data_IF_972193981950
#
_entry.id   IF_972193981950
#
_cell.length_a   1.000
_cell.length_b   1.000
_cell.length_c   1.000
_cell.angle_alpha   90.00
_cell.angle_beta   90.00
_cell.angle_gamma   90.00
#
_symmetry.space_group_name_H-M   'P 1'
#
loop_
_entity.id
_entity.type
_entity.pdbx_description
1 polymer ?
#
# COMPACT_ATOMS: atom_id res chain seq x y z
N UNK A 1 6.58 -53.69 -10.43
CA UNK A 1 5.92 -55.02 -9.13
C UNK A 1 6.04 -53.93 -7.82
N UNK A 2 4.80 -55.19 -7.31
CA UNK A 2 4.45 -55.12 -5.56
C UNK A 2 4.11 -54.03 -4.94
N UNK A 3 3.17 -53.90 -3.79
CA UNK A 3 1.96 -54.39 -3.54
C UNK A 3 1.55 -53.49 -2.93
N UNK A 4 0.34 -54.02 -2.72
CA UNK A 4 -1.23 -52.71 -1.83
C UNK A 4 -0.96 -54.01 -0.94
N UNK A 5 -1.15 -53.43 0.74
CA UNK A 5 -1.79 -54.15 1.45
C UNK A 5 -2.89 -53.58 1.99
N UNK A 6 -4.35 -54.16 1.79
CA UNK A 6 -5.38 -53.26 2.84
C UNK A 6 -5.07 -54.60 4.50
N UNK A 7 -5.64 -54.32 4.87
CA UNK A 7 -6.22 -54.59 6.36
C UNK A 7 -7.61 -53.99 6.68
N UNK A 8 -8.54 -54.47 6.27
CA UNK A 8 -10.02 -54.70 7.35
C UNK A 8 -9.57 -55.72 8.61
N UNK A 9 -10.58 -55.61 9.54
CA UNK A 9 -11.34 -56.15 10.37
C UNK A 9 -11.93 -55.27 11.46
N UNK A 10 -13.54 -55.44 10.86
CA UNK A 10 -14.46 -56.76 11.72
C UNK A 10 -14.78 -56.40 13.15
N UNK A 11 -16.06 -56.39 12.91
CA UNK A 11 -17.10 -56.41 14.08
C UNK A 11 -17.06 -57.54 15.05
N UNK A 12 -17.34 -57.44 16.19
CA UNK A 12 -18.04 -58.36 17.18
C UNK A 12 -18.76 -57.62 18.37
N UNK A 13 -20.87 -58.40 17.36
CA UNK A 13 -21.65 -58.09 18.80
C UNK A 13 -21.44 -58.95 19.70
N UNK A 14 -21.50 -59.10 20.87
CA UNK A 14 -22.33 -59.52 21.61
C UNK A 14 -23.27 -59.32 22.55
N UNK A 15 -24.49 -59.64 22.77
CA UNK A 15 -25.51 -59.46 23.40
C UNK A 15 -25.29 -60.24 25.16
N UNK A 16 -26.14 -59.65 25.97
CA UNK A 16 -26.32 -60.21 27.12
C UNK A 16 -27.30 -59.48 28.10
N UNK A 17 -29.38 -60.13 27.82
CA UNK A 17 -29.68 -59.67 28.66
C UNK A 17 -29.66 -60.08 30.34
N UNK A 18 -30.29 -58.86 31.19
CA UNK A 18 -30.96 -59.49 32.15
C UNK A 18 -31.30 -58.06 33.39
N UNK A 19 -32.43 -58.10 33.22
CA UNK A 19 -33.86 -57.21 34.71
C UNK A 19 -33.61 -58.04 35.33
N UNK A 20 -33.54 -57.66 36.53
CA UNK A 20 -35.33 -57.24 37.51
C UNK A 20 -34.79 -55.85 38.14
N UNK A 21 -36.15 -55.11 38.06
CA UNK A 21 -36.68 -54.33 38.87
C UNK A 21 -36.53 -54.39 40.45
N UNK A 22 -36.26 -53.06 40.31
CA UNK A 22 -36.05 -52.68 42.33
C UNK A 22 -36.96 -51.69 42.03
N UNK A 23 -37.88 -51.21 42.95
CA UNK A 23 -39.36 -49.97 43.34
C UNK A 23 -37.94 -49.10 44.44
N UNK A 24 -37.84 -47.83 44.04
CA UNK A 24 -37.23 -47.02 45.48
C UNK A 24 -37.92 -45.93 45.01
N UNK A 25 -38.54 -45.39 46.01
CA UNK A 25 -39.12 -44.42 46.26
C UNK A 25 -37.74 -43.54 46.63
N UNK A 26 -37.76 -42.41 45.85
CA UNK A 26 -37.04 -41.12 46.03
C UNK A 26 -37.63 -40.08 46.28
N UNK A 27 -37.56 -39.16 47.39
CA UNK A 27 -37.87 -37.85 47.37
C UNK A 27 -37.67 -36.95 46.41
N UNK A 28 -38.90 -36.10 45.76
CA UNK A 28 -38.32 -34.99 45.35
C UNK A 28 -38.28 -33.55 46.06
N UNK A 29 -36.73 -33.16 46.22
CA UNK A 29 -36.72 -31.99 46.38
C UNK A 29 -36.22 -31.41 45.63
N UNK A 30 -37.55 -30.48 45.04
CA UNK A 30 -37.44 -29.43 44.54
C UNK A 30 -36.22 -28.18 44.75
N UNK A 31 -35.32 -28.28 44.48
CA UNK A 31 -34.62 -27.21 44.60
C UNK A 31 -34.68 -26.41 43.52
N UNK A 32 -35.62 -25.21 43.67
CA UNK A 32 -35.64 -24.07 42.31
C UNK A 32 -34.31 -22.96 42.98
N UNK A 33 -33.56 -23.66 41.39
CA UNK A 33 -32.62 -22.86 41.12
C UNK A 33 -32.71 -21.69 40.17
N UNK A 34 -32.95 -20.72 40.96
CA UNK A 34 -33.29 -19.29 39.91
C UNK A 34 -31.79 -19.00 39.46
N UNK A 35 -31.60 -19.98 38.45
CA UNK A 35 -29.93 -19.55 37.67
C UNK A 35 -31.29 -17.81 36.56
N UNK A 36 -30.87 -16.75 37.22
CA UNK A 36 -31.09 -16.31 36.25
C UNK A 36 -29.88 -16.04 35.39
N UNK A 37 -30.57 -16.42 33.83
CA UNK A 37 -29.24 -16.19 32.80
C UNK A 37 -29.63 -14.56 32.69
N UNK A 38 -28.40 -13.83 33.09
CA UNK A 38 -28.44 -12.57 32.64
C UNK A 38 -28.30 -12.54 31.50
N UNK A 39 -28.96 -12.76 30.26
CA UNK A 39 -29.61 -12.25 29.04
C UNK A 39 -28.87 -10.95 28.96
N UNK A 40 -27.81 -11.24 28.11
CA UNK A 40 -27.27 -9.63 28.07
C UNK A 40 -28.59 -8.92 27.24
N UNK A 41 -28.46 -7.34 28.00
CA UNK A 41 -29.46 -6.60 27.05
C UNK A 41 -28.35 -6.34 25.83
N UNK A 42 -29.18 -7.24 24.95
CA UNK A 42 -29.18 -6.84 23.57
C UNK A 42 -29.45 -5.71 23.14
N UNK A 43 -29.69 -4.75 23.59
CA UNK A 43 -30.75 -3.35 23.26
C UNK A 43 -29.73 -2.00 23.40
N UNK A 44 -28.27 -2.27 23.78
CA UNK A 44 -27.50 -1.29 23.50
C UNK A 44 -27.34 -1.29 21.82
N UNK A 45 -28.21 -0.30 21.28
CA UNK A 45 -27.83 0.11 20.20
C UNK A 45 -26.40 0.63 19.93
N UNK A 46 -25.97 0.16 19.65
CA UNK A 46 -24.67 0.21 19.48
C UNK A 46 -24.31 1.17 18.20
N UNK A 47 -23.13 2.06 19.17
CA UNK A 47 -22.91 3.87 17.70
C UNK A 47 -22.86 3.40 17.28
N UNK A 48 -23.59 3.60 15.85
CA UNK A 48 -22.68 3.47 14.23
C UNK A 48 -21.96 4.64 14.11
N UNK A 49 -20.64 4.53 13.38
CA UNK A 49 -19.81 5.33 12.91
C UNK A 49 -19.98 5.23 11.19
N UNK A 50 -20.27 6.18 10.70
CA UNK A 50 -20.23 6.16 8.64
C UNK A 50 -19.31 7.61 9.10
N UNK A 51 -18.48 7.20 8.47
CA UNK A 51 -16.84 7.89 7.73
C UNK A 51 -17.02 8.14 5.92
N UNK A 52 -16.46 9.30 5.76
CA UNK A 52 -16.10 9.49 4.54
C UNK A 52 -14.33 9.44 4.31
N UNK A 53 -14.46 8.53 2.90
CA UNK A 53 -13.01 8.34 2.85
C UNK A 53 -12.80 9.03 1.18
N UNK A 54 -11.93 10.12 1.49
CA UNK A 54 -11.54 10.31 -0.36
C UNK A 54 -9.97 9.78 -0.77
N UNK A 55 -9.86 9.73 -1.53
CA UNK A 55 -8.62 9.36 -2.38
C UNK A 55 -7.94 10.14 -3.64
N UNK A 56 -6.39 10.00 -4.16
CA UNK A 56 -6.02 10.68 -4.93
C UNK A 56 -5.80 9.75 -6.08
N UNK A 57 -7.02 8.51 -5.90
CA UNK A 57 -7.08 7.87 -7.22
C UNK A 57 -8.11 7.45 -7.74
N UNK A 58 -7.90 7.53 -9.57
CA UNK A 58 -9.76 7.27 -10.37
C UNK A 58 -10.50 5.87 -9.12
N UNK A 59 -11.93 5.94 -8.68
CA UNK A 59 -12.19 4.84 -8.28
C UNK A 59 -12.26 3.78 -9.23
N UNK A 60 -11.90 3.04 -8.32
CA UNK A 60 -12.07 1.17 -8.60
C UNK A 60 -11.34 1.21 -9.78
N UNK A 61 -10.05 2.03 -9.90
CA UNK A 61 -8.58 1.60 -10.33
C UNK A 61 -7.85 0.68 -9.50
N UNK A 62 -7.35 -0.48 -10.60
CA UNK A 62 -6.71 -1.24 -10.15
C UNK A 62 -5.55 -1.26 -9.18
N UNK A 63 -5.56 -2.32 -8.45
CA UNK A 63 -4.72 -1.76 -6.50
C UNK A 63 -4.91 -0.36 -6.18
N UNK A 64 -4.89 0.74 -6.95
CA UNK A 64 -4.31 1.93 -6.20
C UNK A 64 -5.42 2.67 -5.44
N UNK A 65 -6.73 2.48 -7.12
CA UNK A 65 -8.18 2.94 -6.40
C UNK A 65 -9.21 1.73 -5.95
N UNK A 66 -8.86 0.52 -5.68
CA UNK A 66 -8.86 -0.66 -5.24
C UNK A 66 -8.81 -0.93 -3.41
N UNK A 67 -7.59 -0.25 -3.22
CA UNK A 67 -7.47 -0.38 -1.87
C UNK A 67 -8.05 0.15 -0.81
N UNK A 68 -8.67 1.40 -1.21
CA UNK A 68 -9.61 1.80 -0.11
C UNK A 68 -11.13 1.14 -0.24
N UNK A 69 -11.41 0.75 -1.24
CA UNK A 69 -12.90 -0.22 -1.24
C UNK A 69 -12.51 -1.31 -0.73
N UNK A 70 -11.28 -2.06 -0.62
CA UNK A 70 -11.31 -3.03 0.57
C UNK A 70 -11.08 -3.00 1.70
N UNK A 71 -9.96 -1.99 2.11
CA UNK A 71 -10.03 -1.62 3.71
C UNK A 71 -11.80 -1.45 4.08
N UNK A 72 -12.65 -0.64 3.36
CA UNK A 72 -14.26 -0.11 3.85
C UNK A 72 -14.75 -1.41 3.75
N UNK A 73 -14.90 -1.81 2.60
CA UNK A 73 -15.17 -3.57 2.76
C UNK A 73 -14.81 -3.77 4.07
N UNK A 74 -13.73 -4.73 4.04
CA UNK A 74 -13.11 -5.18 5.55
C UNK A 74 -13.86 -4.59 6.89
N UNK A 75 -13.18 -3.44 6.78
CA UNK A 75 -14.38 -2.82 8.15
C UNK A 75 -14.92 -3.04 8.55
N UNK A 76 -16.56 -2.75 7.84
CA UNK A 76 -17.96 -2.97 7.46
C UNK A 76 -17.79 -4.16 8.47
N UNK A 77 -17.30 -5.41 7.29
CA UNK A 77 -17.74 -7.33 7.80
C UNK A 77 -17.31 -7.49 9.30
N UNK A 78 -15.88 -6.49 9.43
CA UNK A 78 -15.41 -7.10 10.95
C UNK A 78 -15.58 -6.30 12.14
N UNK A 79 -16.71 -4.93 11.52
CA UNK A 79 -17.49 -4.41 12.13
C UNK A 79 -18.47 -5.00 12.59
N UNK A 80 -19.20 -6.20 11.80
CA UNK A 80 -20.60 -6.19 12.41
C UNK A 80 -21.98 -5.06 11.75
N UNK A 81 -20.80 -4.38 10.50
CA UNK A 81 -21.71 -2.63 10.24
C UNK A 81 -21.63 -1.78 11.45
N UNK A 82 -21.23 -1.46 12.30
CA UNK A 82 -21.01 -1.22 13.28
C UNK A 82 -20.14 0.22 12.69
N UNK A 83 -19.30 0.29 12.10
CA UNK A 83 -19.13 1.34 10.86
C UNK A 83 -19.15 1.10 9.31
N UNK A 84 -19.13 2.18 8.53
CA UNK A 84 -18.95 2.27 7.37
C UNK A 84 -18.58 3.44 7.11
N UNK A 85 -17.32 2.82 5.78
CA UNK A 85 -16.99 3.96 5.21
C UNK A 85 -17.09 3.84 3.85
N UNK A 86 -18.02 5.56 3.43
CA UNK A 86 -17.98 5.62 1.91
C UNK A 86 -16.70 6.20 1.08
N UNK A 87 -16.34 5.55 0.06
CA UNK A 87 -15.29 6.18 -0.50
C UNK A 87 -15.61 6.85 -1.81
N UNK A 88 -14.70 7.87 -1.80
CA UNK A 88 -14.81 8.58 -3.19
C UNK A 88 -13.44 9.05 -3.32
N UNK A 89 -14.05 8.70 -5.11
CA UNK A 89 -12.42 9.02 -5.99
C UNK A 89 -11.97 10.24 -6.60
N UNK A 90 -10.82 10.26 -6.83
CA UNK A 90 -10.32 11.64 -7.06
C UNK A 90 -11.24 12.25 -7.81
N UNK A 91 -11.65 14.08 -7.40
CA UNK A 91 -12.39 14.81 -8.41
C UNK A 91 -13.74 14.54 -7.59
N UNK A 92 -14.30 13.38 -7.57
CA UNK A 92 -15.46 13.55 -6.65
C UNK A 92 -16.10 14.59 -5.38
N UNK A 93 -15.10 14.91 -4.35
CA UNK A 93 -15.70 15.34 -3.47
C UNK A 93 -14.08 16.40 -3.57
N UNK A 94 -13.49 16.00 -3.71
CA UNK A 94 -12.11 16.75 -3.33
C UNK A 94 -11.22 16.61 -4.44
N UNK A 95 -10.32 17.16 -5.29
CA UNK A 95 -9.41 17.34 -6.26
C UNK A 95 -7.83 15.93 -5.45
N UNK A 96 -7.21 15.58 -6.18
CA UNK A 96 -7.00 14.15 -6.01
C UNK A 96 -5.57 14.58 -4.96
N UNK A 97 -4.89 16.37 -5.15
CA UNK A 97 -4.14 16.70 -4.53
C UNK A 97 -4.52 17.28 -3.16
N UNK A 98 -5.78 17.51 -2.76
CA UNK A 98 -6.52 17.88 -1.74
C UNK A 98 -6.80 17.09 -0.57
N UNK A 99 -6.59 15.63 -0.70
CA UNK A 99 -6.90 14.28 -0.23
C UNK A 99 -6.37 15.51 1.57
N UNK A 100 -5.09 15.84 1.28
CA UNK A 100 -4.52 15.77 2.57
C UNK A 100 -4.52 16.85 3.57
N UNK A 101 -5.65 18.23 2.37
CA UNK A 101 -5.98 19.05 3.62
C UNK A 101 -7.43 18.96 3.84
N UNK A 102 -8.36 18.04 3.18
CA UNK A 102 -9.55 17.46 3.62
C UNK A 102 -9.92 17.11 4.60
N UNK A 103 -8.36 15.69 5.58
CA UNK A 103 -8.38 15.27 6.31
C UNK A 103 -7.92 15.99 7.30
N UNK A 104 -6.65 16.58 7.47
CA UNK A 104 -6.23 17.66 8.30
C UNK A 104 -7.23 18.55 8.93
N UNK A 105 -8.28 19.09 7.94
CA UNK A 105 -9.55 19.92 8.27
C UNK A 105 -10.50 19.08 9.03
N UNK A 106 -10.53 17.83 8.92
CA UNK A 106 -11.28 17.18 9.34
C UNK A 106 -12.98 17.29 8.43
N UNK A 107 -12.71 17.79 7.48
CA UNK A 107 -13.46 18.12 6.39
C UNK A 107 -14.14 16.51 6.02
N UNK A 108 -13.33 15.82 6.06
CA UNK A 108 -13.47 13.89 5.74
C UNK A 108 -12.39 13.57 7.03
N UNK A 109 -12.78 12.03 7.25
CA UNK A 109 -12.57 11.39 8.30
C UNK A 109 -11.48 10.78 7.86
N UNK A 110 -11.35 10.62 6.61
CA UNK A 110 -10.31 8.84 6.19
C UNK A 110 -9.62 9.94 4.61
N UNK A 111 -8.42 9.93 4.68
CA UNK A 111 -7.85 9.57 2.86
C UNK A 111 -7.33 8.58 2.18
N UNK A 112 -6.78 8.58 1.31
CA UNK A 112 -6.11 7.41 0.62
C UNK A 112 -4.81 7.70 -0.17
N UNK A 113 -3.56 8.12 -0.22
CA UNK A 113 -2.86 8.48 -1.16
C UNK A 113 -1.53 8.05 -0.90
N UNK A 114 -0.23 8.80 -1.37
CA UNK A 114 1.15 8.42 -1.23
C UNK A 114 1.85 9.80 -1.10
N UNK A 115 2.76 9.88 0.19
CA UNK A 115 3.50 10.64 1.07
C UNK A 115 3.92 11.78 0.16
N UNK A 116 4.39 11.48 -0.79
CA UNK A 116 5.43 12.19 -1.77
C UNK A 116 4.42 13.61 -1.65
N UNK A 117 3.13 13.68 -2.23
CA UNK A 117 2.30 14.61 -2.96
C UNK A 117 2.41 15.55 -1.89
N UNK A 118 2.96 15.53 -0.71
CA UNK A 118 2.90 16.18 0.82
C UNK A 118 4.17 16.76 0.67
N UNK A 119 5.15 17.04 0.30
CA UNK A 119 6.80 17.02 0.06
C UNK A 119 6.82 18.54 0.81
N UNK A 120 5.58 19.50 -0.03
CA UNK A 120 5.71 21.12 0.32
C UNK A 120 5.27 21.21 1.50
N UNK A 121 4.68 20.37 2.09
CA UNK A 121 3.71 20.80 3.48
C UNK A 121 5.00 20.00 4.77
N UNK A 122 4.56 18.85 4.41
CA UNK A 122 5.81 17.25 5.53
C UNK A 122 6.93 16.89 4.60
N UNK A 123 7.82 17.96 4.11
CA UNK A 123 8.90 17.21 3.52
C UNK A 123 9.28 16.01 3.94
N UNK A 124 9.72 15.45 5.15
CA UNK A 124 10.05 13.95 5.71
C UNK A 124 8.62 12.90 5.02
N UNK A 125 7.17 13.39 4.29
CA UNK A 125 6.80 12.39 4.11
C UNK A 125 6.67 10.90 3.36
N UNK A 126 7.61 11.95 2.24
CA UNK A 126 8.05 11.59 1.31
C UNK A 126 8.82 10.17 1.16
N UNK A 127 9.44 9.85 2.67
CA UNK A 127 10.28 8.42 3.07
C UNK A 127 9.09 7.74 3.34
N UNK A 128 8.10 7.78 3.45
CA UNK A 128 7.22 6.46 3.90
C UNK A 128 6.58 6.21 2.50
N UNK A 129 6.76 6.33 1.71
CA UNK A 129 5.89 6.38 0.29
C UNK A 129 7.23 6.12 -0.40
N UNK A 130 8.47 6.18 -1.35
CA UNK A 130 9.13 5.69 -2.00
C UNK A 130 10.73 6.78 -1.81
N UNK A 131 11.76 6.16 -2.12
CA UNK A 131 12.90 6.88 -1.95
C UNK A 131 13.93 6.13 -2.96
N UNK A 132 14.32 7.40 -4.14
CA UNK A 132 15.29 6.90 -5.03
C UNK A 132 16.24 5.30 -4.40
N UNK A 133 16.18 4.55 -5.49
CA UNK A 133 17.34 3.02 -4.87
C UNK A 133 16.89 3.19 -3.28
N UNK A 134 16.44 3.46 -2.68
CA UNK A 134 15.64 3.46 -1.36
C UNK A 134 15.44 1.02 -1.23
N UNK A 135 14.24 1.41 -0.17
CA UNK A 135 14.47 0.08 0.61
C UNK A 135 12.87 -0.46 -0.81
N UNK A 136 13.11 -1.76 -0.76
CA UNK A 136 11.86 -2.48 -1.12
C UNK A 136 10.78 -2.70 -1.05
N UNK A 137 10.03 -3.24 -1.44
CA UNK A 137 8.36 -3.67 -0.83
C UNK A 137 8.55 -4.01 0.65
N UNK A 138 9.00 -4.82 1.07
CA UNK A 138 9.15 -5.79 1.88
C UNK A 138 10.04 -5.10 3.54
N UNK A 139 10.94 -4.52 2.54
CA UNK A 139 12.06 -4.03 3.73
C UNK A 139 11.68 -2.92 4.09
N UNK A 140 10.60 -1.93 3.05
CA UNK A 140 9.63 -0.67 3.54
C UNK A 140 8.75 -1.11 4.54
N UNK A 141 7.83 -2.02 4.35
CA UNK A 141 6.61 -2.91 5.53
C UNK A 141 7.91 -3.50 6.44
N UNK A 142 8.57 -3.50 6.49
CA UNK A 142 9.46 -3.99 8.06
C UNK A 142 10.00 -3.18 8.29
N UNK A 143 10.45 -1.59 7.65
CA UNK A 143 10.84 -0.82 8.48
C UNK A 143 9.51 0.10 9.14
N UNK A 144 8.82 0.15 8.56
CA UNK A 144 7.61 0.93 8.87
C UNK A 144 6.72 0.17 10.00
N UNK A 145 6.76 -1.24 9.72
CA UNK A 145 5.85 -2.01 11.31
C UNK A 145 6.84 -2.43 12.35
N UNK A 146 8.06 -2.20 11.66
CA UNK A 146 9.28 -3.01 13.05
C UNK A 146 10.59 -2.60 13.27
N UNK A 147 10.85 -1.42 12.34
CA UNK A 147 11.98 -0.49 12.17
C UNK A 147 12.13 0.42 13.14
N UNK A 148 11.03 1.03 13.31
CA UNK A 148 10.46 2.27 14.14
C UNK A 148 10.02 3.60 12.99
N UNK A 149 9.82 3.03 11.77
CA UNK A 149 9.15 4.08 10.63
C UNK A 149 7.71 4.48 10.89
N UNK A 150 6.77 3.54 11.24
CA UNK A 150 5.63 3.84 11.91
C UNK A 150 5.38 5.05 12.80
N UNK A 151 6.12 5.37 13.63
CA UNK A 151 6.25 6.31 15.29
C UNK A 151 6.77 7.48 14.38
N UNK A 152 7.82 7.50 13.58
CA UNK A 152 8.12 8.47 12.74
C UNK A 152 7.40 8.91 11.81
N UNK A 153 6.04 8.40 11.41
CA UNK A 153 5.35 8.60 10.33
C UNK A 153 4.05 9.20 11.28
N UNK A 154 3.67 8.92 12.34
CA UNK A 154 3.19 9.40 13.23
C UNK A 154 3.69 10.87 13.59
N UNK A 155 5.08 10.97 14.16
CA UNK A 155 5.19 12.27 14.51
C UNK A 155 5.49 13.54 13.21
N UNK A 156 5.64 13.19 12.33
CA UNK A 156 5.89 13.87 10.81
C UNK A 156 4.30 14.10 11.16
N UNK A 157 3.43 13.48 11.03
CA UNK A 157 1.99 14.31 11.13
C UNK A 157 1.29 14.74 11.84
N UNK A 158 1.89 14.25 13.20
CA UNK A 158 1.44 15.18 14.19
C UNK A 158 0.91 16.40 14.21
N UNK A 159 1.66 17.29 13.24
CA UNK A 159 0.82 19.43 13.34
C UNK A 159 0.28 19.41 12.66
N UNK A 160 -0.10 17.85 11.70
CA UNK A 160 -1.25 18.15 11.00
C UNK A 160 -2.78 17.64 10.80
N UNK A 161 -2.75 17.00 12.34
CA UNK A 161 -4.01 16.24 13.13
C UNK A 161 -4.34 15.12 12.38
N UNK A 162 -2.82 14.27 11.95
CA UNK A 162 -3.17 13.29 10.97
C UNK A 162 -2.51 12.22 11.85
N UNK A 163 -3.62 11.08 11.28
CA UNK A 163 -3.17 9.75 12.28
C UNK A 163 -2.70 8.92 10.86
N UNK A 164 -1.33 8.06 10.42
CA UNK A 164 -1.13 7.72 9.51
C UNK A 164 -1.50 6.19 9.46
N UNK A 165 -2.04 5.13 8.57
CA UNK A 165 -1.74 3.72 8.78
C UNK A 165 -0.74 3.59 7.19
N UNK A 166 -0.15 2.03 6.93
CA UNK A 166 0.32 1.78 6.21
C UNK A 166 -1.06 0.66 5.28
N UNK A 167 -1.54 1.40 4.06
CA UNK A 167 -2.83 1.01 3.28
C UNK A 167 -2.54 0.46 1.96
N UNK A 168 -1.41 -0.21 1.53
CA UNK A 168 -1.39 -0.69 0.55
C UNK A 168 0.65 -0.76 -0.17
N UNK A 169 0.74 -1.34 -0.85
CA UNK A 169 2.07 -0.99 -1.59
C UNK A 169 1.99 -1.93 -2.78
N UNK A 170 3.13 -0.86 -3.96
CA UNK A 170 2.97 -0.96 -5.43
C UNK A 170 3.47 -2.53 -5.86
N UNK A 171 4.61 -2.31 -4.70
CA UNK A 171 6.01 -3.32 -5.13
C UNK A 171 6.95 -2.56 -5.76
N UNK A 172 8.34 -3.35 -6.47
CA UNK A 172 8.84 -2.10 -7.42
C UNK A 172 8.18 -1.69 -8.85
N UNK A 173 8.56 -0.62 -8.64
CA UNK A 173 8.06 -0.07 -10.33
C UNK A 173 8.54 -0.07 -11.44
N UNK A 174 8.25 0.44 -12.53
CA UNK A 174 8.94 1.10 -13.59
C UNK A 174 8.95 2.13 -13.85
N UNK A 175 10.07 2.72 -14.51
CA UNK A 175 10.82 4.10 -15.10
C UNK A 175 9.51 4.64 -15.80
N UNK A 176 8.92 4.31 -16.48
CA UNK A 176 7.39 4.58 -17.38
C UNK A 176 7.42 4.64 -18.68
N UNK A 177 6.98 5.96 -19.11
CA UNK A 177 6.76 5.33 -20.62
C UNK A 177 7.13 6.65 -21.21
N UNK A 178 7.67 6.57 -22.90
CA UNK A 178 8.24 7.54 -23.09
C UNK A 178 8.19 7.91 -24.40
N UNK A 179 8.26 8.82 -25.29
CA UNK A 179 7.29 9.40 -26.48
C UNK A 179 9.12 9.40 -27.13
N UNK A 180 10.18 9.25 -26.71
CA UNK A 180 11.73 9.63 -27.22
C UNK A 180 12.34 8.74 -26.52
N UNK A 181 13.53 8.01 -27.16
CA UNK A 181 14.33 7.10 -26.55
C UNK A 181 15.62 7.68 -25.55
N UNK A 182 15.97 6.76 -24.81
CA UNK A 182 16.89 7.90 -23.87
C UNK A 182 18.03 6.46 -23.91
N UNK A 183 19.10 7.14 -24.85
CA UNK A 183 20.47 6.55 -24.72
C UNK A 183 21.63 7.06 -23.90
N UNK A 184 21.21 8.65 -23.07
CA UNK A 184 22.11 8.93 -22.51
C UNK A 184 22.00 10.03 -21.91
N UNK A 185 22.66 10.63 -20.78
CA UNK A 185 22.42 11.90 -20.00
C UNK A 185 21.68 13.15 -20.64
N UNK A 186 22.05 12.88 -21.69
CA UNK A 186 21.87 14.06 -22.60
C UNK A 186 20.37 13.64 -22.94
N UNK A 187 19.67 12.70 -23.40
CA UNK A 187 18.22 12.55 -23.41
C UNK A 187 17.60 13.04 -22.26
N UNK A 188 18.58 13.09 -21.36
CA UNK A 188 17.24 13.48 -20.48
C UNK A 188 17.08 15.17 -20.17
N UNK A 189 18.18 15.75 -20.86
CA UNK A 189 17.91 17.58 -21.29
C UNK A 189 16.97 17.54 -21.37
N UNK A 190 16.10 18.54 -20.56
CA UNK A 190 14.60 19.48 -21.27
C UNK A 190 13.99 18.51 -21.92
N UNK A 191 14.02 16.84 -20.81
CA UNK A 191 12.66 16.04 -20.87
C UNK A 191 11.63 16.77 -19.96
N UNK A 192 10.18 16.63 -20.22
CA UNK A 192 9.01 17.16 -19.61
C UNK A 192 8.55 15.36 -19.16
N UNK A 193 8.76 15.67 -18.10
CA UNK A 193 8.33 13.92 -17.08
C UNK A 193 7.53 14.50 -16.22
N UNK A 194 6.29 13.87 -16.33
CA UNK A 194 5.84 13.43 -15.04
C UNK A 194 6.19 12.50 -14.27
N UNK A 195 7.01 13.03 -13.05
CA UNK A 195 7.47 12.06 -11.75
C UNK A 195 7.14 12.81 -10.24
N UNK A 196 6.93 12.49 -9.40
CA UNK A 196 6.36 13.04 -8.54
C UNK A 196 7.83 13.00 -7.29
N UNK A 197 7.93 13.34 -5.61
CA UNK A 197 8.99 13.38 -5.05
C UNK A 197 10.34 13.47 -5.15
N UNK A 198 11.11 12.95 -4.55
CA UNK A 198 12.54 13.02 -4.70
C UNK A 198 13.05 12.75 -6.00
N UNK A 199 12.28 11.83 -7.01
CA UNK A 199 12.32 11.05 -8.46
C UNK A 199 12.04 12.44 -9.03
N UNK A 200 11.32 13.39 -8.95
CA UNK A 200 11.31 14.73 -9.58
C UNK A 200 12.43 15.29 -9.62
N UNK A 201 13.14 15.46 -8.09
CA UNK A 201 13.90 16.29 -7.76
C UNK A 201 15.52 15.65 -8.57
N UNK A 202 15.66 14.64 -8.62
CA UNK A 202 16.38 14.01 -9.15
C UNK A 202 16.57 14.42 -10.87
N UNK A 203 15.68 14.04 -11.45
CA UNK A 203 15.37 14.23 -12.92
C UNK A 203 15.40 16.09 -13.35
N UNK A 204 15.24 16.87 -12.51
CA UNK A 204 15.47 18.17 -12.43
C UNK A 204 16.82 18.63 -12.46
N UNK A 205 17.57 17.53 -11.60
CA UNK A 205 18.88 17.74 -11.31
C UNK A 205 19.71 17.40 -12.57
N UNK A 206 19.48 16.28 -13.57
CA UNK A 206 20.07 15.82 -14.16
C UNK A 206 19.38 16.60 -15.55
N UNK A 207 19.01 17.50 -15.39
CA UNK A 207 18.39 18.64 -16.57
C UNK A 207 17.15 18.21 -17.21
N UNK A 208 16.60 17.41 -16.72
CA UNK A 208 14.72 17.09 -17.42
C UNK A 208 13.93 18.38 -16.65
N UNK A 209 12.61 18.31 -17.08
CA UNK A 209 11.61 19.31 -16.73
C UNK A 209 10.45 18.16 -15.93
N UNK A 210 10.55 18.35 -14.51
CA UNK A 210 9.77 17.12 -13.86
C UNK A 210 8.14 18.15 -14.03
N UNK A 211 7.43 17.21 -13.74
CA UNK A 211 5.57 17.88 -13.89
C UNK A 211 4.98 16.97 -12.86
N UNK A 212 4.49 17.41 -12.29
CA UNK A 212 3.20 16.85 -10.94
C UNK A 212 1.68 16.78 -11.77
N UNK A 213 1.25 15.69 -11.82
CA UNK A 213 -0.46 15.96 -12.63
C UNK A 213 -0.96 14.53 -11.63
N UNK A 214 -1.62 14.87 -11.65
CA UNK A 214 -2.57 13.07 -10.94
C UNK A 214 -3.34 12.43 -12.24
N UNK A 215 -3.21 10.98 -11.65
CA UNK A 215 -2.96 10.09 -12.76
C UNK A 215 -4.51 9.74 -13.79
N UNK A 216 -5.21 10.64 -13.04
CA UNK A 216 -6.60 10.88 -14.64
C UNK A 216 -6.41 11.74 -15.72
N UNK A 217 -5.38 11.85 -15.43
CA UNK A 217 -5.17 13.68 -16.37
C UNK A 217 -3.14 12.90 -17.63
N UNK A 218 -2.83 11.62 -17.14
CA UNK A 218 -1.60 11.56 -17.47
C UNK A 218 -1.80 10.89 -18.89
N UNK A 219 -2.59 9.74 -19.46
CA UNK A 219 -2.37 9.36 -20.77
C UNK A 219 -3.20 10.70 -21.84
N UNK A 220 -4.33 11.37 -21.48
CA UNK A 220 -4.16 12.72 -22.60
C UNK A 220 -2.58 13.48 -22.69
N UNK A 221 -2.36 14.09 -21.38
CA UNK A 221 -0.79 14.60 -21.20
C UNK A 221 0.18 14.17 -22.26
N UNK A 222 0.46 12.60 -22.04
CA UNK A 222 1.22 12.16 -22.71
C UNK A 222 1.31 12.33 -24.09
N UNK A 223 -0.42 11.66 -24.47
CA UNK A 223 -0.89 11.71 -25.77
C UNK A 223 -0.65 13.18 -26.63
N UNK A 224 -1.19 14.03 -26.25
CA UNK A 224 -0.43 15.07 -26.55
C UNK A 224 0.04 15.65 -26.82
N UNK A 225 1.45 15.19 -26.39
CA UNK A 225 2.50 15.80 -25.94
C UNK A 225 2.99 16.92 -25.11
N UNK A 226 2.10 17.54 -24.65
CA UNK A 226 2.12 18.45 -23.24
C UNK A 226 3.30 18.22 -21.97
N UNK A 227 3.61 16.28 -22.30
CA UNK A 227 4.74 16.00 -21.01
C UNK A 227 5.31 14.90 -22.40
N UNK A 228 6.75 15.00 -22.17
CA UNK A 228 7.34 13.59 -23.30
C UNK A 228 7.50 12.36 -22.79
N UNK A 229 7.15 12.43 -21.16
CA UNK A 229 7.55 11.24 -20.51
C UNK A 229 6.49 11.29 -19.18
N UNK A 230 6.12 10.20 -18.45
CA UNK A 230 5.36 10.03 -17.35
C UNK A 230 5.87 7.89 -16.68
N UNK A 231 6.08 8.45 -15.83
CA UNK A 231 5.92 7.10 -14.77
C UNK A 231 4.65 7.31 -14.39
N UNK A 232 4.32 6.14 -13.97
CA UNK A 232 3.06 5.41 -12.95
C UNK A 232 3.20 4.53 -11.90
N UNK A 233 2.92 3.21 -12.02
CA UNK A 233 3.35 2.30 -11.35
C UNK A 233 4.18 0.89 -11.90
N UNK A 234 3.45 0.09 -12.81
CA UNK A 234 4.03 -0.97 -13.24
C UNK A 234 3.02 -1.56 -14.37
N UNK A 235 3.38 -2.66 -15.10
CA UNK A 235 2.33 -3.08 -15.93
C UNK A 235 1.01 -3.04 -16.03
N UNK A 236 0.36 -3.78 -14.95
CA UNK A 236 -0.75 -3.97 -14.82
C UNK A 236 -1.68 -2.69 -14.67
N UNK A 237 -1.03 -0.93 -14.02
CA UNK A 237 -1.88 -0.41 -13.59
C UNK A 237 -1.38 0.32 -14.83
N UNK A 238 -0.55 0.44 -15.70
CA UNK A 238 0.04 1.20 -16.85
C UNK A 238 -1.28 0.86 -18.20
N UNK A 239 -1.35 -0.69 -18.55
CA UNK A 239 -1.95 -1.25 -19.08
C UNK A 239 -3.62 -1.10 -19.62
N UNK A 240 -3.83 -0.79 -17.81
CA UNK A 240 -5.41 -0.09 -17.69
C UNK A 240 -5.56 1.43 -17.86
N UNK A 241 -4.58 1.85 -18.12
CA UNK A 241 -4.44 3.80 -18.25
C UNK A 241 -4.15 3.90 -19.82
N UNK A 242 -3.74 2.47 -20.48
CA UNK A 242 -3.99 2.32 -22.09
C UNK A 242 -2.47 3.45 -22.48
N UNK A 243 -1.38 3.58 -21.39
CA UNK A 243 -0.49 4.40 -22.19
C UNK A 243 0.36 3.68 -23.26
N UNK A 244 0.53 2.47 -23.11
CA UNK A 244 0.48 2.00 -24.81
C UNK A 244 0.53 2.78 -25.71
N UNK A 245 -0.74 3.34 -25.84
CA UNK A 245 -1.55 3.99 -26.90
C UNK A 245 -0.90 5.56 -27.25
N UNK A 246 -0.08 5.42 -26.25
CA UNK A 246 0.21 7.02 -26.09
C UNK A 246 1.67 7.53 -26.25
N UNK A 247 2.56 6.26 -25.79
CA UNK A 247 3.77 6.29 -26.21
C UNK A 247 4.36 4.77 -26.10
N UNK A 248 5.61 4.60 -27.08
CA UNK A 248 6.15 3.56 -27.55
C UNK A 248 7.48 2.70 -26.14
N UNK A 249 8.08 3.85 -25.74
CA UNK A 249 9.13 3.43 -24.94
C UNK A 249 8.42 3.08 -23.71
N UNK A 250 8.88 1.63 -22.83
CA UNK A 250 8.36 1.34 -21.58
C UNK A 250 9.96 0.82 -21.03
N UNK A 251 10.57 1.74 -20.24
CA UNK A 251 11.30 1.87 -19.18
C UNK A 251 11.57 1.02 -17.98
N UNK A 252 12.59 0.33 -17.71
CA UNK A 252 13.11 -0.17 -16.47
C UNK A 252 14.74 0.32 -16.04
N UNK A 253 15.09 0.03 -14.86
CA UNK A 253 14.26 -0.42 -13.59
C UNK A 253 13.74 1.11 -13.14
N UNK A 254 12.29 0.85 -12.33
CA UNK A 254 12.32 1.77 -11.96
C UNK A 254 12.86 2.30 -10.62
N UNK A 255 13.81 2.94 -10.99
CA UNK A 255 14.96 3.48 -10.17
C UNK A 255 14.27 4.34 -8.88
N UNK A 256 13.37 5.04 -8.93
CA UNK A 256 12.80 5.90 -8.50
C UNK A 256 11.66 5.64 -7.08
N UNK A 257 11.08 4.74 -7.21
CA UNK A 257 10.32 3.46 -6.17
C UNK A 257 10.57 2.48 -6.27
N UNK A 258 11.55 1.57 -5.91
CA UNK A 258 11.69 0.28 -5.34
C UNK A 258 10.89 -0.69 -4.35
N UNK A 259 9.91 0.35 -3.61
CA UNK A 259 8.68 -0.10 -3.45
C UNK A 259 7.98 0.80 -2.64
N UNK A 260 6.89 1.12 -3.24
CA UNK A 260 6.29 2.47 -3.01
C UNK A 260 4.81 1.96 -1.96
N UNK A 261 4.96 2.42 -0.84
CA UNK A 261 4.10 2.31 0.42
C UNK A 261 2.80 3.35 0.17
N UNK A 262 1.60 2.84 0.37
CA UNK A 262 0.63 4.10 0.29
C UNK A 262 -0.27 3.97 1.62
N UNK A 263 -0.71 5.05 1.65
CA UNK A 263 -0.91 5.61 3.32
C UNK A 263 -2.55 5.59 3.22
N UNK A 264 -2.93 5.29 4.31
CA UNK A 264 -4.36 5.73 5.02
C UNK A 264 -4.07 6.77 5.80
N UNK A 265 -4.79 8.08 5.61
CA UNK A 265 -4.48 9.17 5.89
C UNK A 265 -5.71 9.17 7.01
N UNK A 266 -5.70 9.30 8.48
CA UNK A 266 -6.92 9.44 9.34
C UNK A 266 -7.07 10.46 10.09
N UNK A 267 -8.26 11.52 10.35
CA UNK A 267 -8.19 12.58 10.89
C UNK A 267 -8.20 12.44 12.26
N UNK A 268 -7.27 12.40 13.19
CA UNK A 268 -6.65 12.42 14.78
C UNK A 268 -7.50 12.50 15.59
N UNK A 269 -8.40 13.99 15.40
CA UNK A 269 -9.54 13.83 16.49
C UNK A 269 -10.33 12.58 16.47
N UNK A 270 -10.56 12.53 15.24
CA UNK A 270 -11.75 11.14 15.09
C UNK A 270 -10.87 9.93 14.88
N UNK A 271 -10.11 9.62 14.97
CA UNK A 271 -9.38 8.64 15.15
C UNK A 271 -9.29 8.20 16.65
N UNK A 272 -9.16 9.18 17.55
CA UNK A 272 -8.92 9.33 19.08
C UNK A 272 -10.33 9.08 19.56
N UNK A 273 -11.29 9.66 18.83
CA UNK A 273 -12.82 9.07 19.50
C UNK A 273 -13.49 7.96 19.06
N UNK A 274 -12.90 7.40 18.59
CA UNK A 274 -13.01 6.14 17.79
C UNK A 274 -12.69 4.88 19.62
N UNK A 275 -13.43 3.84 19.58
CA UNK A 275 -13.97 2.94 20.34
C UNK A 275 -12.63 1.62 20.02
N UNK A 276 -12.01 1.59 20.76
CA UNK A 276 -10.30 0.93 20.40
C UNK A 276 -10.68 -0.01 19.64
N UNK A 277 -11.89 -1.16 19.94
CA UNK A 277 -12.08 -2.43 18.63
C UNK A 277 -12.36 -2.36 17.18
N UNK A 278 -12.74 -0.72 17.12
CA UNK A 278 -13.00 0.35 15.93
C UNK A 278 -11.44 0.39 14.88
N UNK A 279 -10.93 1.31 16.08
CA UNK A 279 -9.30 1.22 15.77
C UNK A 279 -8.31 -0.13 15.43
N UNK A 280 -8.72 -1.26 16.10
CA UNK A 280 -7.92 -2.35 15.88
C UNK A 280 -8.77 -2.98 14.34
N UNK A 281 -9.71 -2.61 14.12
CA UNK A 281 -10.38 -3.41 12.88
C UNK A 281 -9.90 -2.87 12.07
N UNK A 282 -9.62 -1.30 11.92
CA UNK A 282 -8.79 -0.31 11.02
C UNK A 282 -7.57 -0.61 10.70
N UNK A 283 -6.83 -0.90 11.45
CA UNK A 283 -5.81 -0.98 11.48
C UNK A 283 -5.52 -2.44 10.79
N UNK A 284 -5.95 -3.41 11.36
CA UNK A 284 -6.15 -4.83 10.86
C UNK A 284 -6.53 -5.09 9.57
N UNK A 285 -7.43 -4.39 8.80
CA UNK A 285 -7.96 -4.12 7.74
C UNK A 285 -6.69 -3.37 6.89
N UNK A 286 -6.20 -2.25 7.55
CA UNK A 286 -5.32 -1.73 6.45
C UNK A 286 -4.31 -2.50 6.09
N UNK A 287 -3.31 -3.36 7.27
CA UNK A 287 -2.28 -4.49 7.09
C UNK A 287 -2.87 -5.30 6.58
N UNK A 288 -3.78 -6.22 6.27
CA UNK A 288 -4.58 -6.63 5.58
C UNK A 288 -4.20 -6.40 3.94
N UNK A 289 -5.18 -5.59 3.89
CA UNK A 289 -5.15 -5.06 2.12
C UNK A 289 -3.70 -4.39 2.06
N UNK A 290 -2.47 -3.77 2.49
CA UNK A 290 -1.34 -3.33 2.42
C UNK A 290 -0.67 -4.55 1.71
N UNK A 291 -0.69 -5.71 2.38
CA UNK A 291 -0.27 -6.97 1.42
C UNK A 291 -1.07 -7.36 0.56
N UNK A 292 -2.50 -7.46 0.13
CA UNK A 292 -3.23 -8.24 -0.84
C UNK A 292 -2.88 -6.98 -2.11
N UNK A 293 -2.86 -5.90 -1.87
CA UNK A 293 -2.45 -4.88 -3.02
C UNK A 293 -0.94 -5.74 -3.43
N UNK A 294 -0.06 -5.84 -2.85
CA UNK A 294 1.35 -6.31 -3.56
C UNK A 294 1.58 -7.22 -3.82
N UNK A 295 0.73 -8.69 -3.31
CA UNK A 295 0.21 -10.22 -4.05
C UNK A 295 -0.27 -9.54 -5.47
N UNK A 296 -1.27 -8.71 -5.43
CA UNK A 296 -2.18 -8.46 -6.43
C UNK A 296 -1.11 -8.24 -7.31
N UNK A 297 -0.29 -7.04 -7.23
CA UNK A 297 0.53 -6.44 -8.24
C UNK A 297 2.00 -7.61 -9.12
N UNK A 298 2.36 -8.14 -7.81
CA UNK A 298 2.79 -9.51 -8.27
C UNK A 298 2.61 -10.24 -8.74
N UNK A 299 1.50 -10.23 -8.57
CA UNK A 299 0.97 -11.51 -9.64
C UNK A 299 0.41 -11.32 -11.08
N UNK A 300 0.21 -9.67 -11.11
CA UNK A 300 -0.61 -9.76 -12.36
C UNK A 300 0.39 -8.77 -13.28
N UNK A 301 1.34 -8.01 -12.48
CA UNK A 301 2.57 -7.20 -13.69
C UNK A 301 2.76 -7.98 -14.56
N UNK A 302 3.06 -9.56 -14.17
CA UNK A 302 3.98 -10.48 -15.35
C UNK A 302 3.02 -10.53 -16.04
N UNK A 303 1.53 -10.90 -16.64
CA UNK A 303 0.80 -11.03 -17.35
C UNK A 303 0.51 -9.96 -18.31
N UNK A 304 0.76 -8.57 -17.67
CA UNK A 304 0.29 -7.18 -18.22
C UNK A 304 1.61 -7.02 -18.98
N UNK A 305 2.97 -7.39 -18.31
CA UNK A 305 4.03 -6.92 -19.41
C UNK A 305 3.57 -7.95 -20.36
N UNK A 306 3.61 -8.98 -20.26
CA UNK A 306 3.48 -9.66 -21.55
C UNK A 306 2.39 -9.51 -22.77
N UNK A 307 1.36 -9.10 -22.23
CA UNK A 307 0.40 -8.71 -22.99
C UNK A 307 0.93 -7.06 -23.30
N UNK A 308 1.90 -6.18 -23.09
CA UNK A 308 2.01 -5.09 -23.51
C UNK A 308 2.87 -5.32 -24.85
N UNK A 309 3.92 -6.33 -24.33
CA UNK A 309 5.36 -6.59 -25.04
C UNK A 309 4.32 -7.23 -26.79
N UNK A 310 3.67 -8.35 -26.51
CA UNK A 310 3.65 -9.70 -27.39
C UNK A 310 2.40 -8.78 -27.67
N UNK A 311 1.50 -8.62 -27.72
CA UNK A 311 0.21 -7.80 -28.67
C UNK A 311 0.11 -6.66 -28.64
N UNK A 312 0.82 -5.43 -27.82
CA UNK A 312 0.77 -4.21 -28.02
C UNK A 312 1.73 -3.91 -28.84
N UNK A 313 3.11 -4.36 -28.83
CA UNK A 313 4.27 -4.21 -30.02
C UNK A 313 5.28 -2.94 -28.78
N UNK A 314 5.17 -3.22 -27.47
CA UNK A 314 5.94 -1.79 -26.78
C UNK A 314 6.83 -2.10 -26.88
N UNK A 315 8.01 -1.42 -26.86
CA UNK A 315 9.52 -1.23 -26.60
C UNK A 315 10.13 -1.32 -24.94
N UNK A 316 10.28 -2.46 -25.15
CA UNK A 316 10.65 -2.40 -23.33
C UNK A 316 12.35 -2.42 -23.06
N UNK A 317 12.70 -1.30 -22.83
CA UNK A 317 13.97 -0.95 -22.71
C UNK A 317 14.62 -0.94 -21.23
N UNK A 318 16.02 -1.11 -21.22
CA UNK A 318 16.67 -1.02 -20.19
C UNK A 318 16.98 0.41 -19.99
N UNK A 319 17.26 1.04 -19.40
CA UNK A 319 17.89 2.38 -19.26
C UNK A 319 19.30 2.23 -19.20
N UNK A 320 20.49 3.24 -19.69
CA UNK A 320 21.76 2.73 -19.40
C UNK A 320 22.22 3.14 -18.02
N UNK A 321 23.05 1.85 -18.10
CA UNK A 321 23.80 2.02 -16.55
C UNK A 321 24.64 3.26 -16.44
N UNK A 322 25.25 4.03 -17.06
CA UNK A 322 25.93 5.53 -16.78
C UNK A 322 24.53 6.51 -16.38
N UNK A 323 23.28 6.34 -17.04
CA UNK A 323 21.96 7.29 -16.38
C UNK A 323 21.71 6.24 -15.37
N UNK A 324 21.37 5.46 -14.57
CA UNK A 324 21.32 4.78 -13.48
C UNK A 324 22.43 5.37 -12.62
N UNK A 325 23.73 5.10 -12.94
CA UNK A 325 24.76 5.38 -12.00
C UNK A 325 25.14 6.85 -11.52
N UNK A 326 24.95 8.12 -12.37
CA UNK A 326 24.36 9.42 -12.16
C UNK A 326 23.28 9.41 -11.49
N UNK A 327 22.11 9.18 -11.89
CA UNK A 327 20.76 9.03 -10.64
C UNK A 327 21.00 8.53 -9.20
N UNK A 328 21.68 7.62 -9.22
CA UNK A 328 22.22 7.46 -8.14
C UNK A 328 22.56 8.36 -7.18
N UNK A 329 23.98 9.12 -7.75
CA UNK A 329 24.96 9.93 -7.18
C UNK A 329 23.89 10.67 -6.27
N UNK A 330 23.30 11.67 -7.74
CA UNK A 330 22.59 12.56 -7.21
C UNK A 330 21.30 12.75 -6.73
N UNK A 331 20.64 10.94 -6.63
CA UNK A 331 19.38 11.09 -5.23
C UNK A 331 20.07 11.05 -4.23
N UNK A 332 21.23 10.51 -3.81
CA UNK A 332 22.46 10.40 -2.65
C UNK A 332 22.63 11.93 -2.23
N UNK A 333 22.90 12.58 -3.30
CA UNK A 333 23.22 14.35 -2.68
C UNK A 333 22.07 15.23 -2.08
N UNK A 334 21.11 14.77 -3.08
CA UNK A 334 19.28 15.50 -2.61
C UNK A 334 19.10 14.70 -1.38
N UNK A 335 19.52 13.41 -0.86
CA UNK A 335 18.78 12.92 0.44
C UNK A 335 20.08 13.63 1.62
N UNK A 336 20.92 13.43 1.29
CA UNK A 336 21.77 14.30 2.49
C UNK A 336 21.84 15.70 2.48
N UNK A 337 21.51 16.59 1.35
CA UNK A 337 21.02 18.57 1.48
C UNK A 337 19.49 17.96 2.17
N UNK A 338 18.90 17.21 2.18
CA UNK A 338 17.46 17.49 2.33
C UNK A 338 17.48 17.28 3.90
N UNK A 339 18.19 16.28 4.15
CA UNK A 339 18.70 15.52 6.01
C UNK A 339 19.42 17.29 6.50
N UNK A 340 20.01 17.26 5.89
CA UNK A 340 20.92 18.99 6.47
C UNK A 340 19.82 20.29 6.93
N UNK A 341 18.74 20.46 5.70
CA UNK A 341 17.73 21.10 5.51
C UNK A 341 16.51 21.48 6.73
N UNK A 342 16.49 20.46 7.33
CA UNK A 342 15.39 19.87 8.18
C UNK A 342 15.85 18.59 9.16
N UNK A 343 15.40 19.17 10.59
CA UNK A 343 15.86 18.13 11.60
C UNK A 343 14.56 17.11 11.30
N UNK A 344 13.24 17.22 11.18
CA UNK A 344 12.67 16.07 10.89
C UNK A 344 13.03 15.18 9.96
N UNK A 345 13.14 15.54 8.53
CA UNK A 345 13.58 15.28 7.53
C UNK A 345 15.17 14.71 7.59
N UNK A 346 16.31 15.08 8.53
CA UNK A 346 16.95 14.01 9.32
C UNK A 346 16.99 12.85 10.10
N UNK A 347 15.89 13.16 10.81
CA UNK A 347 15.74 12.18 12.08
C UNK A 347 15.48 10.96 11.66
N UNK A 348 14.07 10.80 10.44
CA UNK A 348 13.34 10.11 9.35
C UNK A 348 14.55 9.14 8.32
N UNK A 349 15.64 10.22 7.32
CA UNK A 349 16.23 9.85 6.88
C UNK A 349 17.52 9.06 7.82
N UNK A 350 18.12 9.71 8.59
CA UNK A 350 19.23 8.77 9.60
C UNK A 350 18.15 7.28 10.40
N UNK A 351 17.21 7.28 10.38
CA UNK A 351 16.61 5.60 10.88
C UNK A 351 16.45 4.94 9.78
N UNK A 352 15.65 5.71 8.64
CA UNK A 352 15.63 4.69 7.30
C UNK A 352 17.12 4.01 6.62
N UNK A 353 17.81 5.12 6.75
CA UNK A 353 19.46 5.01 6.24
C UNK A 353 20.04 3.58 6.96
N UNK A 354 19.55 3.82 8.27
CA UNK A 354 20.31 2.59 9.16
C UNK A 354 19.85 1.22 9.10
N UNK A 355 18.43 1.06 8.72
CA UNK A 355 17.34 0.42 8.35
C UNK A 355 17.83 -0.09 7.30
N UNK A 356 18.12 0.35 5.94
CA UNK A 356 18.50 0.03 5.18
C UNK A 356 19.97 -0.79 5.06
N UNK A 357 20.51 0.20 5.62
CA UNK A 357 22.03 -0.80 5.53
C UNK A 357 22.21 -2.05 6.82
N UNK A 358 21.33 -2.35 7.26
CA UNK A 358 21.10 -3.96 8.12
C UNK A 358 20.75 -4.52 7.51
N UNK A 359 19.50 -4.25 6.72
CA UNK A 359 18.82 -5.72 6.18
C UNK A 359 19.49 -5.66 4.67
N UNK A 360 20.36 -5.13 4.25
CA UNK A 360 20.99 -4.65 2.83
C UNK A 360 22.28 -5.99 3.68
N UNK A 361 22.56 -6.01 4.57
CA UNK A 361 24.19 -7.06 5.14
C UNK A 361 23.70 -8.19 4.87
N UNK A 362 22.20 -8.61 5.55
CA UNK A 362 21.70 -10.05 5.48
C UNK A 362 21.04 -10.48 3.95
N UNK A 363 20.86 -9.46 3.07
CA UNK A 363 19.73 -9.64 1.86
C UNK A 363 21.32 -10.19 1.16
N UNK A 364 22.35 -9.84 1.23
CA UNK A 364 23.79 -10.36 0.50
C UNK A 364 24.17 -12.10 0.56
N UNK A 365 23.19 -12.06 1.76
CA UNK A 365 23.64 -13.58 2.50
C UNK A 365 22.32 -14.41 2.61
N UNK A 366 21.31 -14.30 1.74
CA UNK A 366 20.17 -14.74 2.03
C UNK A 366 19.33 -14.29 0.17
N UNK A 367 18.77 -13.59 0.31
CA UNK A 367 17.83 -13.40 -1.07
C UNK A 367 18.83 -13.09 -1.96
N UNK A 368 19.79 -12.43 -2.61
CA UNK A 368 20.59 -12.00 -3.38
C UNK A 368 21.60 -13.42 -3.59
N UNK A 369 21.99 -13.90 -2.78
CA UNK A 369 23.09 -15.37 -2.56
C UNK A 369 21.62 -16.33 -3.31
N UNK A 370 20.38 -16.41 -3.23
CA UNK A 370 19.40 -16.95 -3.98
C UNK A 370 19.32 -17.27 -5.37
N UNK A 371 19.24 -15.96 -5.70
CA UNK A 371 19.13 -15.74 -6.58
C UNK A 371 20.22 -15.22 -8.04
N UNK A 372 21.42 -15.49 -7.67
CA UNK A 372 22.73 -15.39 -8.22
C UNK A 372 22.91 -17.23 -8.17
#
# INVERSE_FOLDING_TARGET
>A
MASIVFCETRENIMKHKYLPTILGLILIATCSNDASVNMRDESKISETYNWRLVTAWPKNYPGLGMAPERIAKLVEEMSNGQMKITVYGAGEQVPAFGVFDAVSSGSHQMGHSGGYFWKGKAPAAQFFTGVPFGLTADEINAWTNRGGGLELWREVYEPFNIYPIPAGNTGTQMFGWFNKEINSLDDIKGLKMRIPGIGGEVLKRAGGIPVTLPGGELFTALQTGVIDATEWVGPYNDLTFGFHQAAKYYYYPGWHEPGSMLELLINKDEWESLPRHLQVIIETASKAVNQDILDEYTARNNKALRELVDIHGVELRKLPDDVIAEFKIIANDILEENAASDEMVKKVYESYLSFKNEVSEYHKVSEDAFVE
#
